data_IF_755185708085
#
_entry.id   IF_755185708085
#
_cell.length_a   1.000
_cell.length_b   1.000
_cell.length_c   1.000
_cell.angle_alpha   90.00
_cell.angle_beta   90.00
_cell.angle_gamma   90.00
#
_symmetry.space_group_name_H-M   'P 1'
#
loop_
_entity.id
_entity.type
_entity.pdbx_description
1 polymer ?
#
# COMPACT_ATOMS: atom_id res chain seq x y z
N UNK A 1 62.27 -36.45 0.30
CA UNK A 1 61.11 -36.79 0.13
C UNK A 1 59.61 -36.03 -0.84
N UNK A 2 58.93 -36.95 -0.74
CA UNK A 2 57.59 -36.59 -1.34
C UNK A 2 57.77 -35.37 -1.71
N UNK A 3 56.49 -34.32 -2.48
CA UNK A 3 55.76 -35.09 -4.20
C UNK A 3 55.35 -34.49 -4.77
N UNK A 4 54.88 -34.21 -6.30
CA UNK A 4 53.44 -34.37 -6.83
C UNK A 4 53.01 -33.09 -7.53
N UNK A 5 53.18 -33.05 -8.50
CA UNK A 5 51.78 -31.76 -10.02
C UNK A 5 50.61 -32.08 -8.50
N UNK A 6 50.22 -30.51 -8.99
CA UNK A 6 48.95 -30.24 -9.58
C UNK A 6 49.19 -28.95 -10.60
N UNK A 7 48.26 -29.74 -11.78
CA UNK A 7 47.31 -28.45 -12.33
C UNK A 7 46.63 -27.13 -12.22
N UNK A 8 47.38 -26.21 -12.88
CA UNK A 8 46.43 -25.05 -12.64
C UNK A 8 44.58 -24.83 -13.38
N UNK A 9 44.21 -25.20 -12.75
CA UNK A 9 42.49 -25.51 -12.57
C UNK A 9 42.35 -24.23 -12.75
N UNK A 10 42.21 -23.85 -14.35
CA UNK A 10 40.95 -22.79 -14.73
C UNK A 10 39.93 -22.54 -13.41
N UNK A 11 40.05 -21.13 -12.46
CA UNK A 11 39.23 -20.73 -11.94
C UNK A 11 38.36 -20.11 -12.90
N UNK A 12 37.06 -20.77 -12.82
CA UNK A 12 35.73 -20.20 -13.68
C UNK A 12 35.36 -19.47 -11.69
N UNK A 13 35.15 -17.92 -12.50
CA UNK A 13 34.59 -17.38 -11.57
C UNK A 13 33.39 -17.35 -11.16
N UNK A 14 33.56 -17.61 -9.23
CA UNK A 14 32.25 -17.88 -8.96
C UNK A 14 31.32 -16.90 -9.07
N UNK A 15 30.19 -17.37 -9.53
CA UNK A 15 29.20 -16.51 -10.04
C UNK A 15 28.77 -15.64 -8.34
N UNK A 16 28.33 -14.32 -8.37
CA UNK A 16 28.17 -13.85 -6.78
C UNK A 16 26.98 -14.62 -6.38
N UNK A 17 27.09 -14.64 -4.85
CA UNK A 17 25.98 -15.62 -4.96
C UNK A 17 24.25 -14.80 -5.08
N UNK A 18 23.16 -15.15 -5.47
CA UNK A 18 22.22 -14.40 -5.54
C UNK A 18 22.39 -13.39 -3.97
N UNK A 19 22.35 -12.14 -4.65
CA UNK A 19 21.49 -11.44 -3.52
C UNK A 19 20.28 -11.44 -3.44
N UNK A 20 20.07 -10.99 -2.32
CA UNK A 20 18.06 -10.44 -1.71
C UNK A 20 17.56 -10.46 -3.11
N UNK A 21 16.85 -11.51 -3.50
CA UNK A 21 15.76 -11.34 -4.60
C UNK A 21 15.00 -10.27 -4.23
N UNK A 22 14.66 -9.38 -5.11
CA UNK A 22 13.92 -8.23 -5.10
C UNK A 22 12.55 -8.33 -4.56
N UNK A 23 12.18 -8.62 -3.09
CA UNK A 23 11.28 -7.30 -2.93
C UNK A 23 10.05 -7.98 -2.90
N UNK A 24 9.69 -9.31 -2.88
CA UNK A 24 8.25 -9.65 -2.87
C UNK A 24 7.94 -9.14 -1.04
N UNK A 25 7.01 -8.18 -1.16
CA UNK A 25 6.63 -8.09 -0.09
C UNK A 25 5.58 -9.43 0.44
N UNK A 26 6.07 -9.81 1.96
CA UNK A 26 5.44 -11.08 2.29
C UNK A 26 4.01 -10.69 2.91
N UNK A 27 2.69 -11.15 2.58
CA UNK A 27 1.48 -10.52 2.94
C UNK A 27 1.03 -11.80 3.51
N UNK A 28 -0.23 -11.00 4.52
CA UNK A 28 -0.83 -12.46 5.51
C UNK A 28 -2.23 -12.02 5.91
N UNK A 29 -3.14 -12.52 6.28
CA UNK A 29 -4.25 -11.68 7.17
C UNK A 29 -4.09 -10.98 7.88
N UNK A 30 -5.01 -9.93 8.25
CA UNK A 30 -5.10 -9.13 9.32
C UNK A 30 -5.08 -10.30 10.54
N UNK A 31 -4.85 -9.92 11.90
CA UNK A 31 -5.18 -10.55 12.83
C UNK A 31 -6.30 -9.45 13.90
N UNK A 32 -6.76 -10.13 14.87
CA UNK A 32 -7.56 -9.90 15.62
C UNK A 32 -7.32 -8.04 15.54
N UNK A 33 -6.27 -7.55 16.14
CA UNK A 33 -5.45 -6.22 16.64
C UNK A 33 -5.27 -5.05 15.80
N UNK A 34 -4.92 -6.12 14.69
CA UNK A 34 -4.90 -5.06 13.58
C UNK A 34 -6.58 -4.41 12.90
N UNK A 35 -7.14 -5.76 13.10
CA UNK A 35 -8.74 -5.11 12.56
C UNK A 35 -8.98 -3.96 13.58
N UNK A 36 -9.04 -4.30 14.43
CA UNK A 36 -9.22 -3.70 15.79
C UNK A 36 -8.76 -1.98 15.67
N UNK A 37 -7.35 -1.54 15.39
CA UNK A 37 -6.59 -0.70 15.00
C UNK A 37 -7.04 -0.19 13.73
N UNK A 38 -7.17 -0.87 12.51
CA UNK A 38 -7.88 -0.40 11.51
C UNK A 38 -9.66 0.22 11.44
N UNK A 39 -10.02 -0.23 13.21
CA UNK A 39 -11.34 0.30 13.01
C UNK A 39 -11.61 1.65 13.70
N UNK A 40 -10.34 1.38 14.81
CA UNK A 40 -10.43 3.10 16.08
C UNK A 40 -9.87 4.18 14.56
N UNK A 41 -9.20 3.96 13.72
CA UNK A 41 -8.66 5.68 12.56
C UNK A 41 -9.68 5.04 11.77
N UNK A 42 -11.08 4.30 11.48
CA UNK A 42 -12.53 4.57 11.24
C UNK A 42 -12.76 5.87 12.06
N UNK A 43 -13.64 5.28 12.92
CA UNK A 43 -13.82 5.81 13.84
C UNK A 43 -13.26 7.32 14.46
N UNK A 44 -11.86 7.50 14.09
CA UNK A 44 -11.36 8.75 14.48
C UNK A 44 -12.09 9.71 13.21
N UNK A 45 -12.26 9.21 12.14
CA UNK A 45 -12.79 10.24 10.92
C UNK A 45 -14.27 10.28 10.70
N UNK A 46 -15.44 9.61 11.80
CA UNK A 46 -16.29 9.78 11.79
C UNK A 46 -17.24 11.28 12.34
N UNK A 47 -17.81 11.86 11.79
CA UNK A 47 -18.58 12.54 12.25
C UNK A 47 -19.58 12.73 11.84
N UNK A 48 -21.05 13.45 12.23
CA UNK A 48 -22.38 13.60 11.72
C UNK A 48 -22.27 13.93 10.21
N UNK A 49 -22.88 12.78 9.51
CA UNK A 49 -22.72 13.46 8.25
C UNK A 49 -21.85 12.97 6.91
N UNK A 50 -20.50 12.48 7.61
CA UNK A 50 -19.76 12.23 7.31
C UNK A 50 -20.06 10.69 5.71
N UNK A 51 -19.04 10.83 5.01
CA UNK A 51 -19.69 9.26 4.22
C UNK A 51 -17.74 9.14 3.98
N UNK A 52 -17.14 8.39 4.61
CA UNK A 52 -16.09 7.81 4.73
C UNK A 52 -15.81 6.46 3.49
N UNK A 53 -17.09 6.68 2.81
CA UNK A 53 -16.66 5.46 1.53
C UNK A 53 -17.08 6.30 0.23
N UNK A 54 -17.25 7.69 -0.11
CA UNK A 54 -17.35 8.59 -0.64
C UNK A 54 -15.43 9.29 -1.13
N UNK A 55 -15.35 9.02 -1.96
CA UNK A 55 -13.61 9.53 -2.88
C UNK A 55 -13.74 10.73 -2.79
N UNK A 56 -14.62 11.92 -3.02
CA UNK A 56 -14.42 12.62 -3.04
C UNK A 56 -14.77 13.62 -1.49
N UNK A 57 -15.28 12.95 -0.54
CA UNK A 57 -15.43 13.43 0.83
C UNK A 57 -14.04 13.31 0.87
N UNK A 58 -13.12 12.24 0.84
CA UNK A 58 -11.83 11.72 1.77
C UNK A 58 -10.82 12.84 0.68
N UNK A 59 -10.91 12.87 -0.19
CA UNK A 59 -10.21 13.86 -0.59
C UNK A 59 -10.11 15.11 -0.23
N UNK A 60 -11.22 15.51 -0.06
CA UNK A 60 -11.67 17.01 0.43
C UNK A 60 -11.73 17.16 1.82
N UNK A 61 -11.29 15.79 2.23
CA UNK A 61 -11.15 15.97 3.92
C UNK A 61 -9.37 16.24 3.88
N UNK A 62 -8.64 15.09 3.11
CA UNK A 62 -7.42 14.97 2.97
C UNK A 62 -7.01 16.72 2.34
N UNK A 63 -7.30 17.27 1.37
CA UNK A 63 -6.89 18.69 0.92
C UNK A 63 -7.33 19.73 1.94
N UNK A 64 -8.20 19.41 3.41
CA UNK A 64 -8.46 20.48 4.23
C UNK A 64 -7.32 20.26 5.01
N UNK A 65 -6.89 18.86 6.04
CA UNK A 65 -5.89 18.87 6.69
C UNK A 65 -4.93 19.34 6.01
N UNK A 66 -4.39 18.65 5.00
CA UNK A 66 -2.99 18.85 4.19
C UNK A 66 -2.45 20.48 4.23
N UNK A 67 -3.61 20.68 3.90
CA UNK A 67 -3.12 22.41 3.31
C UNK A 67 -3.28 23.24 4.98
N UNK A 68 -3.41 23.07 5.84
CA UNK A 68 -3.67 23.35 7.65
C UNK A 68 -2.20 22.75 7.90
N UNK A 69 -1.93 21.54 7.84
CA UNK A 69 -0.48 21.13 8.62
C UNK A 69 0.76 22.30 7.82
N UNK A 70 0.44 22.12 6.44
CA UNK A 70 1.44 22.56 6.21
C UNK A 70 1.81 24.17 5.77
N UNK A 71 0.70 25.34 6.02
CA UNK A 71 0.51 26.25 6.64
C UNK A 71 0.87 26.72 7.88
N UNK A 72 0.67 26.17 8.79
CA UNK A 72 1.11 26.38 10.03
C UNK A 72 2.93 26.30 10.15
N UNK A 73 3.63 27.07 10.91
CA UNK A 73 4.80 27.00 11.75
C UNK A 73 5.53 25.25 11.89
N UNK A 74 6.52 25.39 12.24
CA UNK A 74 7.03 24.04 12.21
C UNK A 74 6.67 23.50 13.51
N UNK A 75 6.92 24.66 14.44
CA UNK A 75 6.72 24.63 15.85
C UNK A 75 5.51 24.22 16.09
N UNK A 76 4.48 24.39 15.22
CA UNK A 76 3.41 24.37 15.93
C UNK A 76 2.51 23.12 15.00
N UNK A 77 2.69 22.46 13.90
CA UNK A 77 2.99 20.94 13.44
C UNK A 77 2.47 19.99 14.11
N UNK A 78 1.24 19.50 14.31
CA UNK A 78 0.95 18.70 15.32
C UNK A 78 0.95 17.03 14.46
N UNK A 79 1.46 16.47 14.74
CA UNK A 79 1.72 14.75 14.21
C UNK A 79 0.66 13.91 13.43
N UNK A 80 1.07 14.17 12.08
CA UNK A 80 0.65 14.09 10.99
C UNK A 80 0.06 12.21 10.95
N UNK A 81 0.78 11.08 11.48
CA UNK A 81 0.62 10.05 11.10
C UNK A 81 -0.32 9.17 11.25
N UNK A 82 -1.01 9.71 12.96
CA UNK A 82 -2.59 8.66 12.93
C UNK A 82 -3.75 9.27 11.79
N UNK A 83 -3.76 10.79 11.29
CA UNK A 83 -4.54 11.48 10.00
C UNK A 83 -4.25 10.39 8.82
N UNK A 84 -3.17 9.92 8.62
CA UNK A 84 -2.66 10.10 7.38
C UNK A 84 -3.03 8.21 7.51
N UNK A 85 -2.60 7.48 8.47
CA UNK A 85 -3.34 6.09 8.79
C UNK A 85 -4.62 6.19 8.61
N UNK A 86 -5.04 6.99 8.86
CA UNK A 86 -7.02 7.42 8.93
C UNK A 86 -7.38 7.09 7.64
N UNK A 87 -6.84 8.21 7.04
CA UNK A 87 -7.10 8.71 5.44
C UNK A 87 -6.85 7.52 4.80
N UNK A 88 -5.61 6.47 4.85
CA UNK A 88 -4.80 5.65 4.35
C UNK A 88 -6.16 4.71 4.65
N UNK A 89 -6.47 3.97 5.47
CA UNK A 89 -7.51 2.58 5.95
C UNK A 89 -8.65 3.45 5.13
N UNK A 90 -9.23 4.16 5.32
CA UNK A 90 -10.41 4.85 4.25
C UNK A 90 -10.64 4.71 3.01
N UNK A 91 -9.35 5.33 2.56
CA UNK A 91 -9.44 5.11 1.26
C UNK A 91 -8.96 3.51 0.33
N UNK A 92 -8.45 2.78 1.22
CA UNK A 92 -8.51 1.24 1.29
C UNK A 92 -9.57 0.62 1.05
N UNK A 93 -10.59 1.16 1.98
CA UNK A 93 -12.13 0.50 2.13
C UNK A 93 -12.91 1.04 0.26
N UNK A 94 -12.72 2.32 0.33
CA UNK A 94 -13.08 2.69 -0.87
C UNK A 94 -12.46 1.81 -2.32
N UNK A 95 -11.03 1.33 -2.21
CA UNK A 95 -10.85 0.30 -2.96
C UNK A 95 -11.38 -1.12 -3.09
N UNK A 96 -11.50 -1.20 -1.64
CA UNK A 96 -12.54 -3.11 -1.54
C UNK A 96 -13.55 -2.81 -2.07
N UNK A 97 -14.00 -1.83 -1.84
CA UNK A 97 -15.34 -1.39 -2.15
C UNK A 97 -15.85 -1.73 -3.96
N UNK A 98 -14.54 -0.80 -4.80
CA UNK A 98 -14.90 -1.32 -6.27
C UNK A 98 -14.34 -2.31 -6.72
N UNK A 99 -14.15 -3.46 -6.10
CA UNK A 99 -13.43 -4.95 -6.77
C UNK A 99 -13.84 -5.74 -5.49
N UNK A 100 -14.95 -6.55 -6.07
CA UNK A 100 -15.22 -7.76 -4.78
C UNK A 100 -14.29 -8.70 -4.61
N UNK A 101 -12.86 -8.83 -5.41
CA UNK A 101 -11.82 -9.99 -5.54
C UNK A 101 -10.80 -9.02 -4.63
N UNK A 102 -10.86 -8.03 -3.79
CA UNK A 102 -10.03 -7.56 -3.14
C UNK A 102 -10.21 -7.58 -1.92
N UNK A 103 -9.37 -7.36 -1.07
CA UNK A 103 -9.18 -7.39 0.30
C UNK A 103 -7.94 -7.32 1.17
N UNK A 104 -8.09 -6.28 2.05
CA UNK A 104 -7.13 -6.20 3.20
C UNK A 104 -6.29 -7.63 3.56
N UNK A 105 -4.76 -6.79 3.77
CA UNK A 105 -3.63 -8.00 4.34
C UNK A 105 -3.04 -6.85 4.89
N UNK A 106 -1.54 -7.40 5.36
CA UNK A 106 -1.10 -6.96 6.14
C UNK A 106 0.49 -7.30 5.89
N UNK A 107 1.34 -6.79 5.54
CA UNK A 107 2.69 -7.20 5.38
C UNK A 107 3.27 -7.68 6.99
N UNK A 108 3.87 -9.00 6.84
CA UNK A 108 4.47 -9.44 7.74
C UNK A 108 6.40 -8.96 7.86
N UNK A 109 6.34 -9.36 9.05
CA UNK A 109 7.52 -9.36 9.32
C UNK A 109 8.21 -7.60 9.45
N UNK A 110 7.36 -6.73 9.07
CA UNK A 110 7.53 -5.09 9.26
C UNK A 110 7.53 -4.97 10.63
N UNK A 111 8.70 -4.09 10.95
CA UNK A 111 8.62 -3.06 12.35
C UNK A 111 7.41 -2.50 12.52
N UNK A 112 6.67 -1.90 11.55
CA UNK A 112 5.71 -1.03 11.70
C UNK A 112 4.49 -1.27 10.66
N UNK A 113 3.01 -1.49 11.90
CA UNK A 113 1.68 -2.62 10.67
C UNK A 113 1.69 -1.60 9.04
N UNK A 114 1.73 -2.53 8.31
CA UNK A 114 1.85 -1.90 6.91
C UNK A 114 0.51 -2.15 6.63
N UNK A 115 -0.27 -2.13 6.36
CA UNK A 115 -1.35 -2.16 5.65
C UNK A 115 -1.78 -2.27 4.04
N UNK A 116 -2.49 -3.17 2.96
CA UNK A 116 -2.47 -3.75 2.26
C UNK A 116 -3.72 -3.91 1.69
N UNK A 117 -4.37 -3.19 -0.09
CA UNK A 117 -5.00 -3.82 -0.58
C UNK A 117 -4.78 -4.88 -1.68
N UNK A 118 -4.68 -5.52 -0.95
CA UNK A 118 -4.80 -7.27 -2.17
C UNK A 118 -5.81 -7.90 -3.11
N UNK A 119 -5.43 -7.50 -4.37
CA UNK A 119 -6.11 -8.21 -5.42
C UNK A 119 -5.77 -9.20 -6.38
N UNK A 120 -6.10 -10.55 -5.40
CA UNK A 120 -5.49 -12.34 -5.60
C UNK A 120 -5.61 -12.53 -7.65
N UNK A 121 -6.89 -12.09 -7.52
CA UNK A 121 -7.47 -12.05 -9.22
C UNK A 121 -6.31 -11.36 -9.86
N UNK A 122 -6.10 -10.45 -9.80
CA UNK A 122 -4.87 -9.67 -10.16
C UNK A 122 -3.64 -9.41 -10.42
N UNK A 123 -2.93 -10.18 -8.90
CA UNK A 123 -2.25 -10.43 -8.55
C UNK A 123 -1.38 -8.68 -7.83
N UNK A 124 -2.49 -8.18 -7.43
CA UNK A 124 -1.72 -6.49 -7.66
C UNK A 124 -2.14 -6.16 -5.90
N UNK A 125 -0.90 -5.61 -5.53
CA UNK A 125 -1.30 -4.70 -3.75
C UNK A 125 -0.74 -3.55 -4.61
N UNK A 126 -1.60 -2.97 -3.62
CA UNK A 126 -1.34 -1.43 -3.45
C UNK A 126 -1.25 -0.87 -2.11
N UNK A 127 -0.67 -0.58 -1.23
CA UNK A 127 -0.37 0.36 0.03
C UNK A 127 -0.94 1.72 0.23
N UNK A 128 -2.44 1.85 0.59
CA UNK A 128 -2.93 3.14 0.69
C UNK A 128 -3.06 3.92 1.69
N UNK A 129 -1.88 3.90 3.20
CA UNK A 129 -1.19 4.37 3.72
C UNK A 129 -0.35 5.30 3.38
N UNK A 130 0.54 4.32 2.86
CA UNK A 130 2.34 4.74 1.85
C UNK A 130 1.70 5.87 0.73
N UNK A 131 0.34 5.85 -0.05
CA UNK A 131 0.25 6.52 -0.97
C UNK A 131 -0.16 7.92 -0.67
N UNK A 132 -0.87 7.84 0.73
CA UNK A 132 -1.30 8.77 1.69
C UNK A 132 -0.45 9.70 1.53
N UNK A 133 0.87 9.23 2.65
CA UNK A 133 1.64 9.69 3.14
C UNK A 133 2.35 10.19 2.44
N UNK A 134 3.06 9.74 1.04
CA UNK A 134 3.82 10.07 0.57
C UNK A 134 2.45 11.89 -0.46
N UNK A 135 1.82 11.57 -0.60
CA UNK A 135 1.24 12.97 -1.27
C UNK A 135 1.34 14.11 0.17
N UNK A 136 0.77 13.70 1.35
CA UNK A 136 0.61 14.55 2.54
C UNK A 136 2.14 15.22 2.30
N UNK A 137 3.79 14.79 2.36
CA UNK A 137 4.78 15.01 2.52
C UNK A 137 4.68 16.15 1.47
N UNK A 138 4.09 15.54 0.15
CA UNK A 138 4.70 16.38 -0.76
C UNK A 138 3.58 17.74 -1.08
N UNK A 139 2.62 17.69 -0.39
CA UNK A 139 1.52 18.53 -0.46
C UNK A 139 0.46 18.38 -1.79
N UNK A 140 0.56 17.10 -2.19
CA UNK A 140 -0.11 17.08 -3.33
C UNK A 140 -1.32 16.79 -3.28
N UNK A 141 -2.55 17.52 -4.00
CA UNK A 141 -3.91 17.86 -3.70
C UNK A 141 -4.79 16.95 -4.73
N UNK A 142 -6.00 16.99 -4.77
CA UNK A 142 -6.99 16.76 -5.90
C UNK A 142 -6.62 15.50 -6.09
N UNK A 143 -5.63 14.83 -5.69
CA UNK A 143 -5.13 13.18 -6.27
C UNK A 143 -6.00 12.41 -5.63
N UNK A 144 -6.87 11.97 -5.14
CA UNK A 144 -7.62 10.90 -4.45
C UNK A 144 -8.52 10.20 -5.65
N UNK A 145 -9.58 11.01 -6.02
CA UNK A 145 -10.50 10.78 -7.43
C UNK A 145 -9.56 10.25 -8.22
N UNK A 146 -8.83 10.58 -8.50
CA UNK A 146 -7.77 10.57 -10.12
C UNK A 146 -7.21 8.91 -9.40
N UNK A 147 -6.38 8.84 -8.59
CA UNK A 147 -5.59 7.97 -7.80
C UNK A 147 -6.91 6.83 -7.82
N UNK A 148 -8.14 6.74 -7.20
CA UNK A 148 -8.83 5.66 -7.26
C UNK A 148 -9.33 5.14 -8.75
N UNK A 149 -9.78 5.96 -9.67
CA UNK A 149 -10.00 5.41 -10.90
C UNK A 149 -9.35 5.02 -11.29
N UNK A 150 -7.69 5.36 -11.68
CA UNK A 150 -6.90 4.50 -12.38
C UNK A 150 -6.39 3.30 -11.48
N UNK A 151 -6.42 2.84 -10.17
CA UNK A 151 -6.42 1.81 -9.60
C UNK A 151 -7.48 1.00 -9.70
N UNK A 152 -8.54 1.40 -9.35
CA UNK A 152 -9.70 0.75 -9.91
C UNK A 152 -9.85 0.19 -11.42
N UNK A 153 -9.51 1.03 -12.36
CA UNK A 153 -9.65 0.37 -13.31
C UNK A 153 -8.38 -0.64 -13.87
N UNK A 154 -6.98 -0.59 -12.77
CA UNK A 154 -6.30 -1.77 -12.62
C UNK A 154 -7.14 -2.67 -12.15
N UNK A 155 -7.62 -3.02 -11.08
CA UNK A 155 -8.14 -3.68 -10.34
C UNK A 155 -9.32 -4.38 -11.21
N UNK A 156 -9.88 -3.91 -12.11
CA UNK A 156 -10.78 -4.48 -13.62
C UNK A 156 -10.10 -5.18 -14.35
N UNK A 157 -9.11 -4.56 -15.04
CA UNK A 157 -8.60 -4.58 -16.65
C UNK A 157 -8.16 -6.21 -16.73
N UNK A 158 -7.09 -6.88 -15.54
CA UNK A 158 -7.06 -7.97 -15.23
C UNK A 158 -8.19 -9.03 -15.28
N UNK A 159 -9.32 -8.69 -15.09
CA UNK A 159 -10.80 -9.43 -15.65
C UNK A 159 -10.75 -10.46 -16.75
N UNK A 160 -10.55 -9.28 -17.79
CA UNK A 160 -11.37 -9.27 -19.33
C UNK A 160 -9.97 -9.79 -19.85
N UNK A 161 -8.81 -10.14 -19.25
CA UNK A 161 -8.00 -10.82 -19.84
C UNK A 161 -7.73 -12.15 -19.55
N UNK A 162 -8.34 -12.78 -18.29
CA UNK A 162 -8.43 -14.00 -17.94
C UNK A 162 -9.41 -14.82 -18.30
N UNK A 163 -10.59 -13.79 -18.34
CA UNK A 163 -11.83 -14.30 -19.26
C UNK A 163 -11.71 -14.83 -20.95
N UNK A 164 -10.63 -14.02 -21.25
CA UNK A 164 -10.67 -14.47 -22.72
C UNK A 164 -9.12 -15.73 -22.55
N UNK A 165 -8.67 -15.73 -22.22
CA UNK A 165 -7.91 -17.13 -21.86
C UNK A 165 -7.97 -18.35 -21.89
N UNK A 166 -9.33 -18.75 -20.63
CA UNK A 166 -10.67 -19.61 -20.23
C UNK A 166 -11.13 -20.06 -21.57
N UNK A 167 -11.30 -18.88 -22.27
CA UNK A 167 -12.78 -19.63 -23.49
C UNK A 167 -11.65 -20.05 -25.10
N UNK A 168 -10.26 -20.57 -24.79
CA UNK A 168 -9.60 -21.17 -25.87
C UNK A 168 -9.30 -22.52 -25.37
#
# INVERSE_FOLDING_TARGET
MKPLLRAHGRTTPSAPAPGPQDGAVSLRDASVVELVWMEELRQHLRAPGADLRSVGYLSSLFDAYCRAWHRAPASDRWDPDYLVSALGVCLGDVLVRQCSSSRWQVVADEPRTTVAVRNDLFRRTFFPVDAVARRWLTAELDWMPGFVTSTGALLQRGALRTLAAEQR
#
